data_IF_158243228855
#
_entry.id   IF_158243228855
#
_cell.length_a   1.000
_cell.length_b   1.000
_cell.length_c   1.000
_cell.angle_alpha   90.00
_cell.angle_beta   90.00
_cell.angle_gamma   90.00
#
_symmetry.space_group_name_H-M   'P 1'
#
loop_
_entity.id
_entity.type
_entity.pdbx_description
1 polymer ?
#
# COMPACT_ATOMS: atom_id res chain seq x y z
N UNK A 1 27.23 18.04 -3.94
CA UNK A 1 25.79 17.94 -3.92
C UNK A 1 25.04 16.37 -3.56
N UNK A 2 24.14 16.33 -2.85
CA UNK A 2 23.92 14.96 -2.09
C UNK A 2 23.36 14.24 -3.48
N UNK A 3 23.14 12.98 -3.94
CA UNK A 3 22.83 12.59 -4.64
C UNK A 3 20.94 12.32 -4.43
N UNK A 4 19.92 12.09 -4.94
CA UNK A 4 18.36 11.84 -4.99
C UNK A 4 18.49 10.16 -4.43
N UNK A 5 19.62 9.42 -4.45
CA UNK A 5 19.29 8.18 -3.25
C UNK A 5 19.98 8.54 -2.10
N UNK A 6 20.77 9.25 -2.14
CA UNK A 6 21.24 9.97 -0.59
C UNK A 6 19.92 10.81 0.10
N UNK A 7 19.57 11.84 -0.16
CA UNK A 7 18.38 12.41 0.07
C UNK A 7 17.01 11.29 0.34
N UNK A 8 16.87 10.43 -0.52
CA UNK A 8 15.74 9.74 -0.06
C UNK A 8 16.13 8.65 0.95
N UNK A 9 17.47 8.23 1.41
CA UNK A 9 17.64 7.73 2.63
C UNK A 9 17.77 8.31 3.84
N UNK A 10 18.05 9.58 3.68
CA UNK A 10 17.74 10.80 4.44
C UNK A 10 16.79 10.88 5.27
N UNK A 11 15.20 10.74 4.30
CA UNK A 11 14.25 11.56 4.61
C UNK A 11 13.53 10.46 5.26
N UNK A 12 13.63 9.06 5.08
CA UNK A 12 13.50 8.31 5.50
C UNK A 12 13.67 7.65 6.74
N UNK A 13 15.39 8.01 7.41
CA UNK A 13 15.56 8.14 8.72
C UNK A 13 15.02 8.57 9.72
N UNK A 14 15.16 10.18 8.81
CA UNK A 14 13.92 11.79 9.42
C UNK A 14 12.79 10.78 9.72
N UNK A 15 11.61 10.35 8.94
CA UNK A 15 10.83 9.93 9.14
C UNK A 15 10.52 8.23 10.48
N UNK A 16 11.29 7.73 10.48
CA UNK A 16 11.73 6.49 11.10
C UNK A 16 12.16 6.92 13.00
N UNK A 17 13.10 8.27 13.07
CA UNK A 17 13.30 8.98 13.40
C UNK A 17 12.00 9.74 14.69
N UNK A 18 11.10 10.15 14.17
CA UNK A 18 9.98 10.80 14.03
C UNK A 18 8.98 9.85 14.84
N UNK A 19 8.73 8.97 13.72
CA UNK A 19 7.92 7.77 14.41
C UNK A 19 8.43 7.29 15.98
N UNK A 20 9.69 6.99 15.62
CA UNK A 20 9.78 6.40 17.42
C UNK A 20 10.30 7.68 18.62
N UNK A 21 9.83 8.35 18.35
CA UNK A 21 9.62 9.30 18.88
C UNK A 21 8.24 10.24 19.51
N UNK A 22 7.22 10.02 18.44
CA UNK A 22 5.78 10.11 18.81
C UNK A 22 4.67 8.65 18.98
N UNK A 23 5.25 7.21 18.29
CA UNK A 23 4.25 6.69 18.55
C UNK A 23 4.30 5.99 20.07
N UNK A 24 5.31 6.29 20.63
CA UNK A 24 5.03 5.74 22.18
C UNK A 24 4.41 6.94 23.34
N UNK A 25 3.88 8.20 22.26
CA UNK A 25 3.51 9.31 23.27
C UNK A 25 2.17 9.60 22.69
N UNK A 26 1.64 9.09 21.77
CA UNK A 26 0.52 9.65 21.41
C UNK A 26 -0.69 8.29 21.30
N UNK A 27 -1.76 8.41 21.78
CA UNK A 27 -2.82 7.42 21.07
C UNK A 27 -3.70 7.81 20.37
N UNK A 28 -3.85 7.34 19.08
CA UNK A 28 -4.81 7.81 17.83
C UNK A 28 -6.08 7.96 17.87
N UNK A 29 -6.60 6.74 19.47
CA UNK A 29 -7.96 6.90 19.67
C UNK A 29 -8.65 7.74 20.67
N UNK A 30 -7.24 8.58 21.23
CA UNK A 30 -7.79 9.50 22.51
C UNK A 30 -6.91 10.77 22.66
N UNK A 31 -7.69 12.01 23.10
CA UNK A 31 -7.51 12.77 23.35
C UNK A 31 -7.39 14.23 22.52
N UNK A 32 -6.56 15.35 22.63
CA UNK A 32 -6.85 16.00 21.63
C UNK A 32 -6.10 15.35 20.10
N UNK A 33 -6.37 16.18 19.01
CA UNK A 33 -5.52 15.71 17.77
C UNK A 33 -4.58 16.66 17.86
N UNK A 34 -3.48 16.18 18.05
CA UNK A 34 -2.04 17.00 17.70
C UNK A 34 -2.35 17.83 16.16
N UNK A 35 -1.09 18.47 16.14
CA UNK A 35 -1.28 19.92 14.90
C UNK A 35 -0.50 19.48 14.52
N UNK A 36 0.19 18.39 14.20
CA UNK A 36 1.12 17.46 13.18
C UNK A 36 0.47 16.69 12.79
N UNK A 37 -0.44 16.02 13.32
CA UNK A 37 -1.40 14.58 12.64
C UNK A 37 -2.62 15.05 11.31
N UNK A 38 -2.59 13.81 10.95
CA UNK A 38 -4.06 14.17 9.77
C UNK A 38 -4.92 13.82 10.45
N UNK A 39 -6.03 14.47 10.63
CA UNK A 39 -7.43 13.95 11.03
C UNK A 39 -8.37 13.31 10.25
N UNK A 40 -9.04 12.58 10.55
CA UNK A 40 -9.67 10.72 9.84
C UNK A 40 -10.95 11.92 9.68
N UNK A 41 -11.87 12.10 8.88
CA UNK A 41 -12.81 11.99 8.61
C UNK A 41 -13.93 10.79 8.29
N UNK A 42 -14.45 10.38 9.51
CA UNK A 42 -15.46 9.14 10.12
C UNK A 42 -16.58 9.34 8.57
N UNK A 43 -16.74 10.10 7.94
CA UNK A 43 -17.90 10.18 7.09
C UNK A 43 -17.70 9.27 5.83
N UNK A 44 -16.02 9.58 5.55
CA UNK A 44 -16.03 8.62 4.44
C UNK A 44 -15.04 7.61 4.48
N UNK A 45 -15.02 7.09 5.86
CA UNK A 45 -14.46 5.68 6.38
C UNK A 45 -15.78 4.86 6.39
N UNK A 46 -15.81 4.14 4.82
CA UNK A 46 -17.04 3.03 4.46
C UNK A 46 -16.86 2.01 4.97
N UNK A 47 -15.64 1.31 5.03
CA UNK A 47 -15.37 -0.04 5.94
C UNK A 47 -14.88 -0.34 7.35
N UNK A 48 -15.97 0.19 8.10
CA UNK A 48 -15.44 -0.03 9.60
C UNK A 48 -15.84 -1.20 9.92
N UNK A 49 -15.50 -1.88 10.21
CA UNK A 49 -15.93 -3.47 11.26
C UNK A 49 -16.15 -2.88 12.76
N UNK A 50 -17.47 -3.69 12.75
CA UNK A 50 -18.13 -3.19 13.98
C UNK A 50 -17.38 -3.90 15.85
N UNK A 51 -16.36 -4.19 15.03
CA UNK A 51 -14.96 -4.62 16.31
C UNK A 51 -14.18 -3.66 16.77
N UNK A 52 -13.93 -2.76 15.55
CA UNK A 52 -12.65 -2.06 15.50
C UNK A 52 -12.88 -0.53 15.69
N UNK A 53 -12.37 0.11 16.59
CA UNK A 53 -12.62 1.86 16.95
C UNK A 53 -12.16 2.81 15.62
N UNK A 54 -12.71 3.62 15.12
CA UNK A 54 -12.11 4.52 13.64
C UNK A 54 -10.92 5.64 14.46
N UNK A 55 -10.15 5.87 14.61
CA UNK A 55 -9.17 6.69 15.71
C UNK A 55 -9.67 8.16 14.91
N UNK A 56 -9.10 8.65 15.67
CA UNK A 56 -9.10 10.52 15.46
C UNK A 56 -8.75 10.83 14.21
N UNK A 57 -6.85 10.47 14.58
CA UNK A 57 -6.21 11.21 13.86
C UNK A 57 -5.34 9.63 12.88
N UNK A 58 -4.62 9.54 11.62
CA UNK A 58 -3.97 8.91 11.50
C UNK A 58 -2.21 9.38 11.49
N UNK A 59 -1.03 8.39 12.41
CA UNK A 59 0.34 8.61 12.39
C UNK A 59 0.86 7.79 11.09
N UNK A 60 2.34 8.25 11.05
CA UNK A 60 2.97 7.55 10.25
C UNK A 60 3.13 6.05 10.77
N UNK A 61 3.51 5.49 10.67
CA UNK A 61 3.96 3.54 10.79
C UNK A 61 4.91 3.06 10.05
N UNK A 62 5.64 2.40 10.64
CA UNK A 62 6.48 1.60 10.31
C UNK A 62 5.95 0.27 9.82
N UNK A 63 6.31 -0.36 8.66
CA UNK A 63 5.93 -1.72 8.14
C UNK A 63 7.43 -2.70 7.50
N UNK A 64 7.27 -3.83 7.64
CA UNK A 64 8.25 -4.97 6.91
C UNK A 64 7.61 -4.93 5.63
N UNK A 65 8.08 -5.40 4.61
CA UNK A 65 7.33 -5.59 3.27
C UNK A 65 7.77 -7.27 2.80
N UNK A 66 6.44 -7.97 2.83
CA UNK A 66 6.49 -9.49 2.87
C UNK A 66 7.09 -9.98 1.93
N UNK A 67 7.56 -9.49 0.87
CA UNK A 67 8.38 -10.43 -0.66
C UNK A 67 9.57 -9.65 -0.06
N UNK A 68 9.97 -8.64 0.27
CA UNK A 68 11.78 -8.47 -0.21
C UNK A 68 12.43 -8.09 1.32
N UNK A 69 11.12 -8.11 2.34
CA UNK A 69 12.09 -7.63 3.72
C UNK A 69 12.25 -6.22 3.71
N UNK A 70 12.40 -5.53 3.04
CA UNK A 70 12.44 -3.79 3.39
C UNK A 70 11.35 -3.43 4.16
N UNK A 71 11.98 -2.66 5.33
CA UNK A 71 11.36 -1.58 6.24
C UNK A 71 10.98 -0.58 5.36
N UNK A 72 9.38 -0.19 5.37
CA UNK A 72 9.47 1.31 4.91
C UNK A 72 8.08 1.99 5.96
N UNK A 73 7.87 3.53 5.31
CA UNK A 73 7.08 3.69 6.38
C UNK A 73 5.49 3.66 5.39
N UNK A 74 4.36 3.22 5.98
CA UNK A 74 3.31 4.12 5.52
C UNK A 74 3.00 5.12 6.45
N UNK A 75 3.10 5.93 5.63
CA UNK A 75 2.20 7.16 6.07
C UNK A 75 0.98 7.57 5.99
N UNK A 76 0.50 8.71 7.16
CA UNK A 76 -0.62 9.02 7.62
C UNK A 76 -1.44 9.42 6.39
N UNK A 77 -0.69 10.18 5.30
CA UNK A 77 -1.53 10.67 4.19
C UNK A 77 -1.79 9.60 3.05
N UNK A 78 -0.82 8.30 3.26
CA UNK A 78 -1.39 7.13 2.45
C UNK A 78 -2.45 6.17 3.14
N UNK A 79 -2.65 6.32 4.53
CA UNK A 79 -3.53 6.04 5.12
C UNK A 79 -4.84 6.41 5.00
N UNK A 80 -4.85 8.02 4.85
CA UNK A 80 -5.98 8.91 4.59
C UNK A 80 -6.41 8.46 3.18
N UNK A 81 -5.53 8.61 2.21
CA UNK A 81 -6.03 8.35 1.14
C UNK A 81 -6.68 6.27 0.77
N UNK A 82 -6.32 5.25 1.94
CA UNK A 82 -6.18 4.24 1.90
C UNK A 82 -7.71 4.02 2.03
N UNK A 83 -8.40 4.38 3.33
CA UNK A 83 -9.47 3.87 3.85
C UNK A 83 -10.59 5.45 3.86
N UNK A 84 -9.90 6.56 2.82
CA UNK A 84 -11.15 7.44 2.80
C UNK A 84 -11.50 7.51 1.61
N UNK A 85 -10.72 7.15 0.38
CA UNK A 85 -10.74 7.39 -0.67
C UNK A 85 -10.69 6.30 -1.66
N UNK A 86 -9.56 5.40 -1.30
CA UNK A 86 -9.94 3.83 -1.76
C UNK A 86 -11.13 2.90 -1.19
N UNK A 87 -11.60 3.63 -0.04
CA UNK A 87 -12.51 2.50 0.53
C UNK A 87 -12.08 1.85 1.10
N UNK A 88 -10.55 1.18 1.53
CA UNK A 88 -10.16 0.32 1.58
C UNK A 88 -11.08 -0.43 3.17
N UNK A 89 -11.00 -1.47 3.81
CA UNK A 89 -11.02 -2.20 5.03
C UNK A 89 -10.33 -1.32 6.45
N UNK A 90 -10.92 -1.03 7.43
CA UNK A 90 -9.66 -0.33 8.22
C UNK A 90 -8.99 -1.15 8.84
N UNK A 91 -9.27 -3.04 9.07
CA UNK A 91 -8.34 -4.10 9.42
C UNK A 91 -7.10 -4.11 8.47
N UNK A 92 -7.14 -3.71 7.54
CA UNK A 92 -6.19 -4.05 6.20
C UNK A 92 -4.80 -2.58 6.63
N UNK A 93 -3.64 -3.38 6.31
CA UNK A 93 -2.52 -2.19 6.51
C UNK A 93 -1.34 -2.36 5.40
N UNK A 94 -0.50 -1.71 5.31
CA UNK A 94 0.60 -1.43 4.42
C UNK A 94 1.11 -3.03 4.83
N UNK A 95 1.45 -3.77 3.85
CA UNK A 95 2.25 -5.05 3.64
C UNK A 95 3.15 -5.61 2.61
N UNK A 96 3.53 -4.22 1.52
CA UNK A 96 4.08 -4.42 0.67
C UNK A 96 5.00 -2.84 -0.04
N UNK A 97 6.17 -2.66 -0.10
CA UNK A 97 6.82 -1.60 -0.57
C UNK A 97 6.34 -1.06 -2.13
N UNK A 98 6.50 0.02 -2.31
CA UNK A 98 6.70 0.36 -3.03
C UNK A 98 7.04 -0.56 -4.62
N UNK A 99 8.56 -0.48 -4.36
CA UNK A 99 8.88 -1.45 -5.45
C UNK A 99 8.18 -2.79 -5.79
N UNK A 100 8.06 -3.64 -5.22
CA UNK A 100 7.47 -4.89 -4.67
C UNK A 100 5.75 -4.83 -5.78
N UNK A 101 5.03 -3.97 -5.44
CA UNK A 101 3.54 -3.27 -5.81
C UNK A 101 3.94 -3.20 -6.83
N UNK A 102 4.92 -2.05 -7.79
CA UNK A 102 4.72 -1.71 -9.20
C UNK A 102 5.52 -3.21 -10.00
N UNK A 103 6.08 -4.19 -9.19
CA UNK A 103 6.98 -5.33 -9.81
C UNK A 103 5.49 -5.91 -10.38
N UNK A 104 4.57 -6.15 -9.24
CA UNK A 104 3.70 -7.39 -9.37
C UNK A 104 1.99 -6.79 -10.36
N UNK A 105 2.28 -5.65 -10.14
CA UNK A 105 1.48 -4.69 -11.71
C UNK A 105 1.75 -4.99 -12.51
N UNK A 106 3.28 -4.92 -12.72
CA UNK A 106 3.66 -5.55 -14.55
C UNK A 106 4.10 -6.62 -14.99
N UNK A 107 4.10 -7.43 -13.80
CA UNK A 107 3.79 -9.05 -13.82
C UNK A 107 2.43 -9.15 -14.26
N UNK A 108 1.42 -8.58 -13.51
CA UNK A 108 -0.06 -8.88 -14.00
C UNK A 108 -0.22 -8.40 -15.12
N UNK A 109 -0.08 -6.97 -15.66
CA UNK A 109 -0.11 -6.38 -16.91
C UNK A 109 0.86 -7.70 -17.88
N UNK A 110 1.52 -8.16 -18.13
CA UNK A 110 2.25 -8.86 -19.03
C UNK A 110 1.65 -9.76 -19.33
N UNK A 111 1.04 -10.88 -17.98
CA UNK A 111 0.17 -11.94 -18.45
C UNK A 111 -1.00 -11.55 -18.96
N UNK A 112 -1.55 -10.24 -18.68
CA UNK A 112 -3.02 -10.16 -19.02
C UNK A 112 -2.61 -10.16 -20.87
N UNK A 113 -1.57 -8.93 -21.01
CA UNK A 113 -1.11 -9.37 -22.52
C UNK A 113 -0.85 -10.24 -23.25
N UNK A 114 -0.18 -11.52 -22.81
CA UNK A 114 0.02 -12.62 -23.51
C UNK A 114 -1.26 -13.17 -23.14
N UNK A 115 -2.25 -13.36 -22.21
CA UNK A 115 -3.17 -14.06 -22.53
C UNK A 115 -4.12 -13.52 -23.61
N UNK A 116 -4.36 -12.54 -23.94
CA UNK A 116 -4.92 -11.46 -24.95
C UNK A 116 -4.19 -12.14 -26.50
N UNK A 117 -3.14 -12.10 -26.69
CA UNK A 117 -2.33 -12.30 -28.04
C UNK A 117 -2.23 -13.73 -28.47
N UNK A 118 -2.51 -14.43 -27.50
CA UNK A 118 -3.12 -16.04 -27.46
C UNK A 118 -4.66 -16.29 -27.50
N UNK A 119 -5.35 -15.14 -27.59
CA UNK A 119 -6.83 -15.49 -27.76
C UNK A 119 -6.98 -15.07 -29.01
N UNK A 120 -5.97 -13.90 -29.34
CA UNK A 120 -6.32 -13.67 -30.65
C UNK A 120 -5.46 -14.44 -31.67
N UNK A 121 -4.50 -15.35 -31.08
CA UNK A 121 -3.59 -15.97 -32.01
C UNK A 121 -4.33 -17.27 -32.89
N UNK A 122 -5.00 -16.89 -34.45
CA UNK A 122 -5.03 -17.67 -35.18
C UNK A 122 -4.65 -19.22 -34.83
N UNK A 123 -5.56 -20.24 -35.04
CA UNK A 123 -5.03 -21.66 -34.86
C UNK A 123 -4.57 -22.44 -36.25
N UNK A 124 -3.65 -23.48 -35.52
CA UNK A 124 -2.66 -23.84 -37.18
C UNK A 124 -3.97 -25.22 -37.61
N UNK A 125 -3.90 -24.70 -39.35
CA UNK A 125 -4.62 -25.32 -39.96
C UNK A 125 -5.23 -26.79 -39.68
N UNK A 126 -3.85 -27.06 -38.85
CA UNK A 126 -4.48 -28.89 -38.85
C UNK A 126 -4.49 -29.33 -37.12
N UNK A 127 -5.01 -27.82 -36.81
CA UNK A 127 -4.55 -28.28 -34.59
C UNK A 127 -6.07 -28.97 -34.40
N UNK A 128 -7.28 -29.23 -35.35
CA UNK A 128 -8.35 -30.45 -35.03
C UNK A 128 -7.80 -31.44 -35.08
N UNK A 129 -7.08 -31.69 -35.94
CA UNK A 129 -6.18 -33.21 -36.20
C UNK A 129 -5.91 -33.47 -34.56
N UNK A 130 -5.41 -33.38 -34.18
CA UNK A 130 -4.08 -33.45 -32.80
C UNK A 130 -4.97 -33.45 -31.29
N UNK A 131 -6.09 -32.63 -31.83
CA UNK A 131 -7.17 -32.61 -29.86
C UNK A 131 -8.08 -33.64 -30.03
N UNK A 132 -8.20 -34.52 -30.85
CA UNK A 132 -9.14 -35.66 -30.72
C UNK A 132 -8.40 -37.09 -30.75
N UNK A 133 -7.69 -37.21 -30.22
CA UNK A 133 -6.95 -38.56 -29.84
C UNK A 133 -6.63 -38.71 -28.57
#
# INVERSE_FOLDING_TARGET
MKSGKQRKAEIKKSRLERIAKRDSKVNPFKGPIPEWAIPVNPAEVVHHSMFLDIPLFYIDKEFECKDCGTTEVWTARQQKWWYEIAKGYFETTAVRCRSCRDQRKNEKEAQRKHMEEMANKKPYPNEAFFKNT
#
